data_IF_150875607341
#
_entry.id   IF_150875607341
#
_cell.length_a   1.000
_cell.length_b   1.000
_cell.length_c   1.000
_cell.angle_alpha   90.00
_cell.angle_beta   90.00
_cell.angle_gamma   90.00
#
_symmetry.space_group_name_H-M   'P 1'
#
loop_
_entity.id
_entity.type
_entity.pdbx_description
1 polymer ?
#
# COMPACT_ATOMS: atom_id res chain seq x y z
N UNK A 1 -11.71 58.80 -41.18
CA UNK A 1 -10.08 59.39 -40.58
C UNK A 1 -10.62 58.72 -39.24
N UNK A 2 -9.55 58.41 -38.24
CA UNK A 2 -9.26 58.37 -37.07
C UNK A 2 -10.03 56.75 -36.24
N UNK A 3 -9.71 56.13 -35.60
CA UNK A 3 -8.82 56.11 -35.28
C UNK A 3 -8.27 55.33 -34.12
N UNK A 4 -7.70 53.86 -33.57
CA UNK A 4 -7.58 53.25 -32.39
C UNK A 4 -8.20 52.91 -31.61
N UNK A 5 -8.21 51.82 -31.46
CA UNK A 5 -8.10 50.71 -30.10
C UNK A 5 -7.60 49.28 -30.38
N UNK A 6 -6.88 48.69 -30.05
CA UNK A 6 -5.52 48.19 -28.87
C UNK A 6 -5.61 47.15 -28.98
N UNK A 7 -4.46 46.43 -29.00
CA UNK A 7 -3.92 44.81 -29.33
C UNK A 7 -3.72 45.02 -27.70
N UNK A 8 -4.41 43.79 -27.47
CA UNK A 8 -3.91 42.85 -26.03
C UNK A 8 -3.48 41.88 -26.88
N UNK A 9 -1.45 41.85 -26.53
CA UNK A 9 -0.80 40.55 -26.80
C UNK A 9 -1.26 40.03 -25.23
N UNK A 10 -2.10 38.64 -24.98
CA UNK A 10 -2.03 37.35 -24.04
C UNK A 10 -0.41 36.80 -24.24
N UNK A 11 0.68 37.30 -23.46
CA UNK A 11 1.78 36.14 -22.76
C UNK A 11 1.76 35.52 -22.25
N UNK A 12 1.45 34.30 -22.74
CA UNK A 12 1.31 32.83 -21.94
C UNK A 12 2.69 32.65 -21.28
N UNK A 13 2.91 33.06 -20.53
CA UNK A 13 4.14 32.34 -19.59
C UNK A 13 4.16 31.57 -18.17
N UNK A 14 4.24 30.52 -18.31
CA UNK A 14 4.27 29.98 -16.75
C UNK A 14 4.54 28.27 -17.40
N UNK A 15 5.81 28.12 -17.41
CA UNK A 15 6.31 26.99 -17.67
C UNK A 15 5.98 26.28 -15.89
N UNK A 16 5.51 25.56 -15.48
CA UNK A 16 5.51 24.90 -14.30
C UNK A 16 6.62 23.78 -14.04
N UNK A 17 8.09 23.85 -14.53
CA UNK A 17 8.66 23.05 -14.23
C UNK A 17 8.24 22.00 -12.80
N UNK A 18 8.70 20.84 -13.15
CA UNK A 18 8.68 19.74 -12.03
C UNK A 18 9.37 19.80 -11.21
N UNK A 19 9.14 20.72 -10.06
CA UNK A 19 9.67 21.18 -8.69
C UNK A 19 9.83 19.12 -8.01
N UNK A 20 10.68 19.37 -6.90
CA UNK A 20 11.20 17.76 -6.33
C UNK A 20 9.93 17.77 -5.84
N UNK A 21 9.39 16.61 -6.05
CA UNK A 21 8.08 15.61 -5.30
C UNK A 21 8.58 15.86 -3.52
N UNK A 22 8.54 16.69 -3.15
CA UNK A 22 8.40 16.74 -1.64
C UNK A 22 7.26 16.04 -1.40
N UNK A 23 7.53 14.80 -0.43
CA UNK A 23 6.87 13.46 -0.48
C UNK A 23 5.70 14.06 0.24
N UNK A 24 4.49 14.26 0.00
CA UNK A 24 3.38 14.87 0.89
C UNK A 24 3.22 14.37 1.89
N UNK A 25 3.55 14.47 3.31
CA UNK A 25 3.14 14.00 3.95
C UNK A 25 1.44 13.48 4.66
N UNK A 26 1.14 12.53 3.83
CA UNK A 26 -0.30 12.42 4.21
C UNK A 26 -0.85 12.36 5.65
N UNK A 27 -1.99 13.64 5.71
CA UNK A 27 -2.07 14.13 7.00
C UNK A 27 -3.35 12.56 7.42
N UNK A 28 -2.63 11.92 8.32
CA UNK A 28 -3.51 11.12 9.00
C UNK A 28 -4.54 11.40 9.85
N UNK A 29 -5.81 11.25 9.63
CA UNK A 29 -7.06 11.65 11.04
C UNK A 29 -7.38 9.94 11.41
N UNK A 30 -6.40 10.50 13.10
CA UNK A 30 -6.47 9.18 13.75
C UNK A 30 -7.92 8.64 13.90
N UNK A 31 -9.10 9.12 14.01
CA UNK A 31 -10.39 8.99 14.23
C UNK A 31 -11.15 8.46 12.98
N UNK A 32 -10.57 8.20 11.97
CA UNK A 32 -11.12 7.27 11.03
C UNK A 32 -10.79 6.14 11.10
N UNK A 33 -9.46 5.49 11.92
CA UNK A 33 -9.01 4.22 12.57
C UNK A 33 -9.32 3.94 13.52
N UNK A 34 -9.88 4.45 14.59
CA UNK A 34 -10.33 3.64 15.76
C UNK A 34 -11.75 3.04 15.67
N UNK A 35 -11.88 1.68 16.49
CA UNK A 35 -13.39 1.34 16.58
C UNK A 35 -13.27 0.90 18.10
N UNK A 36 -14.80 0.89 18.27
CA UNK A 36 -15.22 0.99 19.53
C UNK A 36 -15.30 -0.34 20.15
N UNK A 37 -14.71 -1.71 19.07
CA UNK A 37 -14.48 -3.36 19.77
C UNK A 37 -13.55 -4.15 19.04
N UNK A 38 -13.21 -5.27 19.52
CA UNK A 38 -12.22 -6.37 19.03
C UNK A 38 -12.83 -6.71 17.95
N UNK A 39 -14.00 -6.79 17.95
CA UNK A 39 -15.24 -7.64 16.86
C UNK A 39 -14.96 -6.56 15.64
N UNK A 40 -15.32 -5.30 16.06
CA UNK A 40 -15.14 -4.44 14.89
C UNK A 40 -14.01 -4.31 14.18
N UNK A 41 -12.94 -4.27 15.26
CA UNK A 41 -11.66 -4.35 14.44
C UNK A 41 -11.12 -5.55 13.53
N UNK A 42 -11.37 -6.49 13.69
CA UNK A 42 -11.69 -7.73 13.01
C UNK A 42 -12.22 -7.56 12.15
N UNK A 43 -13.56 -7.23 11.80
CA UNK A 43 -14.32 -6.94 10.54
C UNK A 43 -13.91 -6.07 9.76
N UNK A 44 -12.81 -4.61 10.42
CA UNK A 44 -12.13 -3.96 9.33
C UNK A 44 -10.68 -4.72 9.04
N UNK A 45 -10.00 -5.38 9.48
CA UNK A 45 -9.21 -6.02 8.93
C UNK A 45 -9.77 -7.34 7.81
N UNK A 46 -10.36 -7.96 8.35
CA UNK A 46 -11.23 -8.51 7.02
C UNK A 46 -11.63 -8.17 6.05
N UNK A 47 -12.45 -6.65 5.94
CA UNK A 47 -12.56 -5.78 4.80
C UNK A 47 -11.61 -5.08 4.10
N UNK A 48 -10.20 -5.14 4.61
CA UNK A 48 -9.19 -4.99 4.16
C UNK A 48 -8.66 -5.91 3.34
N UNK A 49 -8.88 -7.50 3.89
CA UNK A 49 -8.10 -8.51 3.05
C UNK A 49 -8.83 -8.65 1.80
N UNK A 50 -10.45 -8.26 2.07
CA UNK A 50 -11.11 -8.53 0.99
C UNK A 50 -10.99 -7.35 -0.34
N UNK A 51 -10.40 -6.21 0.23
CA UNK A 51 -10.13 -5.09 -0.67
C UNK A 51 -8.88 -5.55 -1.29
N UNK A 52 -8.09 -5.93 -0.77
CA UNK A 52 -6.79 -6.25 -1.62
C UNK A 52 -7.10 -7.42 -2.85
N UNK A 53 -7.66 -8.18 -2.20
CA UNK A 53 -8.02 -9.37 -3.56
C UNK A 53 -8.51 -8.83 -4.21
N UNK A 54 -9.92 -8.09 -4.59
CA UNK A 54 -10.21 -7.30 -4.84
C UNK A 54 -9.41 -6.34 -5.98
N UNK A 55 -8.78 -5.80 -5.40
CA UNK A 55 -7.25 -5.11 -5.92
C UNK A 55 -6.46 -5.66 -7.16
N UNK A 56 -6.07 -6.83 -6.08
CA UNK A 56 -5.37 -7.03 -6.78
C UNK A 56 -5.22 -8.19 -8.10
N UNK A 57 -6.98 -8.48 -8.10
CA UNK A 57 -7.39 -9.22 -8.91
C UNK A 57 -7.93 -8.48 -10.20
N UNK A 58 -7.62 -7.40 -9.86
CA UNK A 58 -7.95 -6.01 -10.64
C UNK A 58 -6.81 -5.79 -11.65
N UNK A 59 -5.62 -5.77 -10.55
CA UNK A 59 -4.34 -4.64 -11.54
C UNK A 59 -3.36 -6.18 -12.29
N UNK A 60 -3.58 -7.98 -11.34
CA UNK A 60 -3.17 -8.93 -12.16
C UNK A 60 -3.82 -8.74 -14.16
N UNK A 61 -5.44 -8.34 -13.82
CA UNK A 61 -6.18 -8.47 -15.28
C UNK A 61 -5.58 -7.60 -16.17
N UNK A 62 -5.25 -6.43 -15.66
CA UNK A 62 -5.10 -4.93 -16.34
C UNK A 62 -3.57 -5.38 -17.02
N UNK A 63 -2.42 -5.85 -16.22
CA UNK A 63 -1.34 -6.02 -15.82
C UNK A 63 -0.79 -7.72 -16.36
N UNK A 64 -1.34 -8.02 -16.82
CA UNK A 64 -1.59 -9.79 -17.35
C UNK A 64 -0.32 -10.32 -17.50
N UNK A 65 0.31 -9.91 -18.58
CA UNK A 65 1.58 -10.34 -19.13
C UNK A 65 2.76 -10.38 -18.38
N UNK A 66 2.48 -9.62 -16.47
CA UNK A 66 3.53 -9.53 -16.20
C UNK A 66 3.70 -10.84 -14.64
N UNK A 67 2.74 -11.02 -15.15
CA UNK A 67 1.99 -12.73 -14.03
C UNK A 67 2.27 -13.59 -14.56
N UNK A 68 3.15 -14.66 -13.80
CA UNK A 68 3.49 -16.29 -14.14
C UNK A 68 1.84 -17.01 -14.31
N UNK A 69 1.57 -17.26 -13.26
CA UNK A 69 0.55 -17.94 -12.62
C UNK A 69 -0.87 -16.42 -12.57
N UNK A 70 -2.08 -17.40 -12.66
CA UNK A 70 -3.39 -17.35 -12.90
C UNK A 70 -4.41 -17.28 -11.61
N UNK A 71 -3.53 -17.83 -10.48
CA UNK A 71 -4.55 -18.20 -9.48
C UNK A 71 -5.22 -17.00 -8.47
N UNK A 72 -6.11 -16.93 -8.06
CA UNK A 72 -6.59 -15.25 -7.50
C UNK A 72 -5.20 -15.30 -5.76
N UNK A 73 -5.18 -13.89 -5.12
CA UNK A 73 -4.39 -13.42 -4.23
C UNK A 73 -5.62 -14.29 -2.68
N UNK A 74 -4.63 -15.13 -1.82
CA UNK A 74 -5.66 -15.09 -0.45
C UNK A 74 -4.39 -14.20 0.60
N UNK A 75 -5.17 -13.31 0.75
CA UNK A 75 -5.45 -12.16 1.42
C UNK A 75 -5.49 -12.39 2.91
N UNK A 76 -5.79 -13.63 3.46
CA UNK A 76 -5.90 -14.14 4.47
C UNK A 76 -4.84 -15.45 4.94
N UNK A 77 -3.31 -15.60 3.80
CA UNK A 77 -2.69 -16.72 3.65
C UNK A 77 -1.23 -15.21 3.06
N UNK A 78 -0.85 -14.35 3.58
CA UNK A 78 0.11 -13.37 2.64
C UNK A 78 1.65 -14.02 3.01
N UNK A 79 1.52 -14.94 3.30
CA UNK A 79 2.93 -15.91 3.45
C UNK A 79 2.83 -16.51 1.86
N UNK A 80 1.86 -17.09 1.28
CA UNK A 80 1.88 -17.36 0.18
C UNK A 80 2.09 -15.79 -1.26
N UNK A 81 2.15 -14.96 -0.66
CA UNK A 81 2.49 -13.61 -1.77
C UNK A 81 3.76 -14.14 -2.76
N UNK A 82 4.20 -14.65 -2.29
CA UNK A 82 5.71 -15.75 -3.62
C UNK A 82 5.28 -16.56 -4.72
N UNK A 83 3.78 -16.55 -4.61
CA UNK A 83 2.96 -17.46 -5.72
C UNK A 83 2.49 -16.39 -6.70
N UNK A 84 2.31 -14.72 -6.22
CA UNK A 84 1.96 -14.22 -7.56
C UNK A 84 3.41 -13.28 -7.60
N UNK A 85 4.15 -13.88 -8.54
CA UNK A 85 5.32 -12.83 -8.42
C UNK A 85 5.41 -12.35 -9.93
N UNK A 86 5.43 -10.66 -9.54
CA UNK A 86 5.92 -10.10 -10.83
C UNK A 86 6.60 -10.15 -11.79
N UNK A 87 7.22 -10.58 -12.54
CA UNK A 87 8.24 -10.78 -13.21
C UNK A 87 9.27 -9.46 -13.44
N UNK A 88 10.77 -10.00 -13.64
CA UNK A 88 11.92 -9.31 -13.53
C UNK A 88 11.61 -8.28 -14.88
N UNK A 89 11.19 -9.16 -15.41
CA UNK A 89 11.55 -7.71 -16.99
C UNK A 89 10.41 -6.94 -17.29
N UNK A 90 8.83 -7.40 -15.98
CA UNK A 90 7.75 -6.26 -16.06
C UNK A 90 8.49 -4.90 -16.44
N UNK A 91 7.74 -4.32 -17.00
CA UNK A 91 7.77 -2.93 -16.96
C UNK A 91 7.63 -2.17 -15.95
N UNK A 92 8.91 -0.47 -15.40
CA UNK A 92 8.33 0.19 -14.28
C UNK A 92 7.06 0.17 -13.41
N UNK A 93 6.32 1.34 -14.91
CA UNK A 93 5.05 1.24 -14.28
C UNK A 93 4.29 0.04 -13.49
N UNK A 94 4.39 -0.97 -14.39
CA UNK A 94 3.89 -2.36 -13.62
C UNK A 94 4.27 -2.10 -12.05
N UNK A 95 5.37 -2.62 -11.96
CA UNK A 95 6.89 -2.60 -10.78
C UNK A 95 6.11 -1.25 -9.61
N UNK A 96 5.88 -0.25 -10.18
CA UNK A 96 5.39 0.59 -9.28
C UNK A 96 3.93 0.31 -8.55
N UNK A 97 3.00 0.00 -9.67
CA UNK A 97 1.91 -0.08 -9.65
C UNK A 97 1.52 -1.00 -8.80
N UNK A 98 2.48 -2.42 -8.54
CA UNK A 98 2.03 -3.73 -7.25
C UNK A 98 2.68 -2.96 -6.26
N UNK A 99 3.90 -2.04 -6.32
CA UNK A 99 4.45 -2.02 -4.69
C UNK A 99 3.91 -0.91 -4.31
N UNK A 100 2.54 0.34 -5.08
CA UNK A 100 1.94 1.20 -4.55
C UNK A 100 0.71 0.48 -4.05
N UNK A 101 0.15 -0.69 -4.90
CA UNK A 101 -1.01 -1.16 -4.08
C UNK A 101 -0.74 -2.11 -2.83
N UNK A 102 0.26 -2.62 -2.53
CA UNK A 102 1.02 -3.47 -1.68
C UNK A 102 1.29 -2.41 -0.68
N UNK A 103 2.19 -1.30 -0.56
CA UNK A 103 2.68 -0.69 0.48
C UNK A 103 1.10 0.11 0.92
N UNK A 104 -0.06 0.59 0.13
CA UNK A 104 -1.00 0.86 0.33
C UNK A 104 -1.52 0.56 1.60
N UNK A 105 -2.09 -0.86 1.09
CA UNK A 105 -2.60 -1.99 1.85
C UNK A 105 -1.86 -2.16 3.47
N UNK A 106 -0.21 -2.46 3.19
CA UNK A 106 0.22 -2.67 5.14
C UNK A 106 0.37 -1.24 5.49
N UNK A 107 0.24 0.08 4.98
CA UNK A 107 0.23 1.11 5.62
C UNK A 107 -1.39 1.17 6.60
N UNK A 108 -2.34 1.11 5.49
CA UNK A 108 -3.70 0.84 6.36
C UNK A 108 -3.93 -0.21 7.43
N UNK A 109 -3.27 -1.12 6.95
CA UNK A 109 -3.03 -2.38 7.98
C UNK A 109 -2.34 -1.96 9.14
N UNK A 110 -1.46 -1.76 8.85
CA UNK A 110 -0.20 -0.68 10.12
C UNK A 110 -1.28 0.46 10.86
N UNK A 111 -1.93 1.64 10.39
CA UNK A 111 -2.77 2.62 11.06
C UNK A 111 -4.22 2.08 11.82
N UNK A 112 -4.72 0.51 11.70
CA UNK A 112 -5.63 0.13 12.25
C UNK A 112 -5.38 -0.63 13.42
N UNK A 113 -4.10 -1.06 12.98
CA UNK A 113 -3.46 -1.76 14.32
C UNK A 113 -2.81 -0.69 14.94
N UNK A 114 -2.63 -0.18 14.86
CA UNK A 114 -1.17 1.30 15.68
C UNK A 114 -2.35 2.22 16.26
N UNK A 115 -3.31 2.38 15.91
CA UNK A 115 -4.71 3.29 16.41
C UNK A 115 -5.68 2.44 17.55
N UNK A 116 -5.50 0.97 17.70
CA UNK A 116 -6.26 0.30 18.37
C UNK A 116 -5.58 -0.68 18.63
N UNK A 117 -4.49 -0.65 19.60
CA UNK A 117 -3.04 -1.30 20.10
C UNK A 117 -3.93 -2.10 21.24
N UNK A 118 -4.84 -1.40 22.26
CA UNK A 118 -5.77 -2.04 23.21
C UNK A 118 -6.28 -3.33 23.05
N UNK A 119 -6.72 -3.17 21.87
CA UNK A 119 -7.64 -4.43 20.88
C UNK A 119 -7.20 -5.26 20.42
N UNK A 120 -5.72 -5.45 20.32
CA UNK A 120 -5.02 -6.73 19.37
C UNK A 120 -5.02 -7.68 20.18
N UNK A 121 -4.86 -7.97 21.54
CA UNK A 121 -4.40 -9.06 22.00
C UNK A 121 -5.90 -9.68 21.83
N UNK A 122 -7.09 -9.65 21.54
CA UNK A 122 -7.93 -9.58 21.14
C UNK A 122 -8.45 -10.25 19.68
N UNK A 123 -8.02 -9.76 18.79
CA UNK A 123 -8.33 -10.16 17.42
C UNK A 123 -7.27 -11.36 16.62
N UNK A 124 -7.21 -11.94 15.83
CA UNK A 124 -6.41 -12.56 15.32
C UNK A 124 -6.31 -12.27 13.54
N UNK A 125 -5.04 -11.95 13.71
CA UNK A 125 -4.32 -11.93 12.49
C UNK A 125 -4.08 -13.36 11.57
N UNK A 126 -4.54 -13.92 10.62
CA UNK A 126 -4.33 -14.86 9.98
C UNK A 126 -2.76 -15.77 9.88
N UNK A 127 -2.32 -17.10 10.21
CA UNK A 127 -0.90 -17.32 10.10
C UNK A 127 -0.08 -16.10 11.16
N UNK A 128 -0.76 -15.49 11.88
CA UNK A 128 -0.10 -14.63 12.79
C UNK A 128 -0.20 -14.99 14.76
N UNK A 129 -0.52 -16.25 14.90
CA UNK A 129 -1.45 -16.50 16.38
C UNK A 129 -0.31 -16.85 17.02
N UNK A 130 1.51 -16.69 16.77
CA UNK A 130 2.56 -16.76 17.31
C UNK A 130 3.25 -15.13 18.09
N UNK A 131 2.75 -14.26 17.17
CA UNK A 131 2.92 -13.09 17.05
C UNK A 131 2.47 -12.25 18.53
N UNK A 132 3.00 -11.49 18.65
CA UNK A 132 2.80 -10.24 19.53
C UNK A 132 2.60 -9.18 18.56
N UNK A 133 1.41 -9.13 18.54
CA UNK A 133 0.58 -8.11 17.47
C UNK A 133 0.55 -6.72 18.10
N UNK A 134 0.23 -6.64 19.13
CA UNK A 134 0.63 -4.99 20.28
C UNK A 134 2.27 -4.77 20.17
N UNK A 135 3.32 -5.31 20.18
CA UNK A 135 4.86 -4.90 19.92
C UNK A 135 4.53 -4.89 18.49
N UNK A 136 4.18 -5.41 17.63
CA UNK A 136 4.27 -6.07 15.97
C UNK A 136 3.63 -4.57 15.69
N UNK A 137 2.46 -4.19 16.17
CA UNK A 137 1.67 -2.13 15.30
C UNK A 137 2.44 -1.55 16.19
N UNK A 138 3.27 -1.51 17.43
CA UNK A 138 3.89 -0.40 18.34
C UNK A 138 4.25 0.86 17.66
N UNK A 139 4.85 0.74 16.38
CA UNK A 139 5.35 1.61 15.78
C UNK A 139 5.50 1.47 14.27
N UNK A 140 6.32 2.26 13.20
CA UNK A 140 6.14 1.69 11.98
C UNK A 140 7.40 0.78 11.99
N UNK A 141 8.85 0.77 12.45
CA UNK A 141 9.61 0.29 12.18
C UNK A 141 9.55 -1.81 12.77
N UNK A 142 9.27 -1.50 14.14
CA UNK A 142 8.51 -2.87 14.26
C UNK A 142 8.02 -3.69 13.09
N UNK A 143 6.43 -2.95 12.67
CA UNK A 143 5.34 -3.39 11.84
C UNK A 143 6.01 -3.49 10.35
N UNK A 144 7.17 -2.83 10.25
CA UNK A 144 8.34 -3.01 8.81
C UNK A 144 8.86 -4.51 8.56
N UNK A 145 9.19 -4.86 10.35
CA UNK A 145 9.86 -6.08 10.18
C UNK A 145 9.09 -7.34 9.74
N UNK A 146 7.98 -6.92 11.17
CA UNK A 146 6.83 -7.49 11.06
C UNK A 146 6.19 -8.27 9.68
N UNK A 147 5.81 -7.30 8.72
CA UNK A 147 5.86 -7.63 7.13
C UNK A 147 6.61 -8.57 6.55
N UNK A 148 7.82 -8.17 6.10
CA UNK A 148 8.40 -8.03 5.55
C UNK A 148 10.00 -8.91 6.00
N UNK A 149 9.34 -9.72 7.20
CA UNK A 149 10.45 -10.95 8.05
C UNK A 149 9.85 -11.94 8.47
N UNK A 150 8.41 -11.95 9.06
CA UNK A 150 7.35 -12.67 9.53
C UNK A 150 6.23 -13.00 9.25
N UNK A 151 5.71 -11.88 8.76
CA UNK A 151 4.08 -12.11 8.05
C UNK A 151 3.61 -12.65 6.76
N UNK A 152 4.77 -12.15 6.19
CA UNK A 152 4.48 -12.10 4.52
C UNK A 152 6.10 -12.68 3.70
N UNK A 153 5.60 -13.22 2.27
CA UNK A 153 6.83 -13.68 1.60
C UNK A 153 7.01 -12.34 0.60
N UNK A 154 6.52 -10.93 1.00
CA UNK A 154 6.51 -9.38 0.59
C UNK A 154 7.93 -8.94 -0.56
N UNK A 155 8.77 -9.51 0.90
CA UNK A 155 10.25 -9.43 0.32
C UNK A 155 10.87 -10.00 -0.48
N UNK A 156 10.53 -11.41 -0.38
CA UNK A 156 10.94 -12.43 -1.63
C UNK A 156 10.50 -12.20 -2.84
N UNK A 157 8.85 -11.31 -2.87
CA UNK A 157 8.55 -11.06 -4.30
C UNK A 157 9.23 -9.56 -5.20
N UNK A 158 10.04 -8.96 -3.96
CA UNK A 158 10.44 -7.39 -4.17
C UNK A 158 11.84 -8.04 -5.15
N UNK A 159 12.74 -8.90 -4.43
CA UNK A 159 13.84 -9.67 -4.65
C UNK A 159 13.66 -10.27 -6.32
N UNK A 160 12.61 -10.70 -6.60
CA UNK A 160 12.22 -11.39 -7.48
C UNK A 160 12.20 -10.64 -8.80
N UNK A 161 11.04 -10.25 -8.32
CA UNK A 161 10.72 -8.42 -9.50
C UNK A 161 12.00 -7.52 -9.77
N UNK A 162 13.11 -7.66 -8.96
CA UNK A 162 14.48 -6.53 -9.14
C UNK A 162 13.78 -5.60 -8.85
N UNK A 163 12.53 -4.93 -7.79
CA UNK A 163 12.20 -3.44 -7.70
C UNK A 163 12.28 -3.58 -6.01
N UNK A 164 12.96 -2.40 -5.33
CA UNK A 164 12.35 -2.52 -4.43
C UNK A 164 11.09 -1.85 -3.87
N UNK A 165 10.02 -1.80 -3.26
CA UNK A 165 8.98 -1.87 -3.02
C UNK A 165 9.53 -1.14 -1.75
N UNK A 166 8.99 0.59 -1.62
CA UNK A 166 9.28 1.66 -0.35
C UNK A 166 8.51 1.83 1.05
N UNK A 167 8.05 0.24 1.48
CA UNK A 167 7.61 0.32 2.53
C UNK A 167 7.34 1.19 3.93
N UNK A 168 8.91 1.48 4.27
CA UNK A 168 9.25 2.24 5.19
C UNK A 168 8.90 3.59 4.77
N UNK A 169 8.80 3.99 3.77
CA UNK A 169 8.34 5.80 3.66
C UNK A 169 6.39 5.62 3.77
N UNK A 170 5.44 4.44 3.03
CA UNK A 170 4.58 4.57 3.04
C UNK A 170 4.08 4.37 4.76
N UNK A 171 4.93 4.11 5.58
CA UNK A 171 4.50 4.27 7.22
C UNK A 171 4.70 5.18 7.64
N UNK A 172 4.88 6.18 6.95
CA UNK A 172 5.09 7.32 8.04
C UNK A 172 4.21 8.57 7.44
#
# INVERSE_FOLDING_TARGET
MKGYVGAVLLTVTGLTACGPHEAEQVQVQPEQYQVASAEQLQQRFSALNRQLEADFQQFKQLESIAFAQQFPLDADNLMTLNQHLVSSTALKPTKAGYCDMMNGYFAEMYRLGYYNLELLDQIQLPQAQQENLKQNFANADNFYDFILNRYTSYRQVQQTMNYGCNLKAALQ
#
